data_IF_327389068723
#
_entry.id   IF_327389068723
#
_cell.length_a   1.000
_cell.length_b   1.000
_cell.length_c   1.000
_cell.angle_alpha   90.00
_cell.angle_beta   90.00
_cell.angle_gamma   90.00
#
_symmetry.space_group_name_H-M   'P 1'
#
loop_
_entity.id
_entity.type
_entity.pdbx_description
1 polymer ?
#
# COMPACT_ATOMS: atom_id res chain seq x y z
N UNK A 1 13.33 -35.05 43.26
CA UNK A 1 13.82 -36.44 42.45
C UNK A 1 13.64 -36.52 41.07
N UNK A 2 14.74 -36.79 40.60
CA UNK A 2 14.99 -36.76 38.84
C UNK A 2 13.98 -36.70 37.82
N UNK A 3 14.34 -35.90 36.80
CA UNK A 3 15.41 -36.10 35.96
C UNK A 3 14.52 -35.66 34.24
N UNK A 4 15.18 -34.50 33.87
CA UNK A 4 15.80 -34.31 32.14
C UNK A 4 14.74 -35.60 30.95
N UNK A 5 14.47 -34.82 30.32
CA UNK A 5 15.05 -34.11 28.92
C UNK A 5 14.10 -33.53 27.54
N UNK A 6 13.89 -32.63 27.25
CA UNK A 6 14.97 -32.19 26.03
C UNK A 6 14.44 -32.79 24.75
N UNK A 7 14.18 -32.17 23.60
CA UNK A 7 14.05 -32.78 22.46
C UNK A 7 13.74 -31.18 21.17
N UNK A 8 14.62 -30.89 20.80
CA UNK A 8 15.21 -29.77 19.73
C UNK A 8 14.98 -30.38 18.48
N UNK A 9 14.19 -30.44 17.37
CA UNK A 9 14.06 -30.76 16.07
C UNK A 9 14.82 -29.42 15.24
N UNK A 10 15.88 -30.30 15.02
CA UNK A 10 16.92 -29.28 13.72
C UNK A 10 16.61 -29.87 11.90
N UNK A 11 16.08 -29.04 11.14
CA UNK A 11 15.80 -29.32 9.96
C UNK A 11 16.74 -29.25 8.74
N UNK A 12 17.98 -29.71 8.43
CA UNK A 12 19.00 -29.12 7.89
C UNK A 12 18.56 -29.24 6.52
N UNK A 13 19.35 -27.98 5.23
CA UNK A 13 18.98 -28.14 4.17
C UNK A 13 19.83 -29.40 3.19
N UNK A 14 19.17 -29.94 2.17
CA UNK A 14 19.69 -30.72 1.29
C UNK A 14 20.25 -30.33 -0.33
N UNK A 15 21.31 -29.68 -0.51
CA UNK A 15 21.53 -29.45 -2.18
C UNK A 15 22.01 -30.69 -2.93
N UNK A 16 21.35 -30.88 -4.25
CA UNK A 16 21.69 -31.49 -5.08
C UNK A 16 22.70 -31.06 -5.99
N UNK A 17 23.72 -31.46 -6.02
CA UNK A 17 24.98 -31.65 -7.61
C UNK A 17 25.52 -32.98 -7.88
N UNK A 18 25.43 -33.04 -9.10
CA UNK A 18 26.12 -34.08 -9.48
C UNK A 18 26.06 -34.43 -10.79
N UNK A 19 26.64 -34.09 -12.00
CA UNK A 19 28.12 -34.56 -12.48
C UNK A 19 27.74 -35.86 -13.55
N UNK A 20 28.16 -35.41 -14.72
CA UNK A 20 27.75 -35.84 -16.04
C UNK A 20 28.89 -37.02 -16.58
N UNK A 21 28.51 -37.93 -16.99
CA UNK A 21 29.66 -39.17 -17.53
C UNK A 21 28.66 -39.35 -19.10
N UNK A 22 30.03 -39.52 -19.81
CA UNK A 22 30.00 -39.76 -21.26
C UNK A 22 29.75 -41.13 -22.10
N UNK A 23 29.42 -40.99 -23.18
CA UNK A 23 29.71 -42.29 -24.10
C UNK A 23 28.40 -42.94 -24.55
N UNK A 24 28.31 -43.67 -25.82
CA UNK A 24 28.43 -43.50 -27.17
C UNK A 24 27.76 -44.31 -28.56
N UNK A 25 27.65 -43.34 -29.37
CA UNK A 25 27.20 -44.10 -30.44
C UNK A 25 26.35 -45.18 -31.05
N UNK A 26 24.95 -44.87 -32.13
CA UNK A 26 25.32 -45.20 -33.74
C UNK A 26 24.39 -45.05 -34.00
N UNK A 27 24.68 -44.02 -35.41
CA UNK A 27 24.14 -43.90 -36.62
C UNK A 27 23.64 -45.11 -37.09
N UNK A 28 22.59 -44.79 -38.33
CA UNK A 28 22.67 -44.88 -39.45
C UNK A 28 21.59 -44.03 -40.45
N UNK A 29 22.64 -43.34 -40.92
CA UNK A 29 22.10 -42.26 -42.41
C UNK A 29 21.45 -42.69 -43.24
N UNK A 30 19.76 -42.44 -43.74
CA UNK A 30 19.83 -41.88 -45.57
C UNK A 30 18.90 -40.78 -45.30
N UNK A 31 19.48 -40.15 -46.47
CA UNK A 31 18.74 -39.39 -47.45
C UNK A 31 17.48 -38.55 -47.23
N UNK A 32 17.02 -37.94 -47.27
CA UNK A 32 17.21 -36.57 -47.86
C UNK A 32 15.56 -36.48 -49.35
N UNK A 33 15.07 -35.00 -48.88
CA UNK A 33 14.06 -34.51 -50.17
C UNK A 33 14.15 -33.45 -49.65
N UNK A 34 14.00 -32.40 -50.48
CA UNK A 34 13.85 -31.06 -50.20
C UNK A 34 13.05 -30.76 -51.37
N UNK A 35 11.85 -30.62 -51.13
CA UNK A 35 10.64 -29.16 -51.13
C UNK A 35 10.81 -28.60 -50.69
N UNK A 36 10.41 -27.64 -51.55
CA UNK A 36 10.25 -25.64 -51.04
C UNK A 36 8.74 -25.55 -50.72
N UNK A 37 8.42 -25.19 -49.59
CA UNK A 37 6.76 -24.25 -49.33
C UNK A 37 6.70 -23.32 -48.47
N UNK A 38 6.40 -22.44 -48.70
CA UNK A 38 5.42 -21.33 -48.56
C UNK A 38 5.67 -20.93 -47.07
N UNK A 39 5.96 -19.33 -47.17
CA UNK A 39 5.36 -17.98 -46.37
C UNK A 39 4.03 -18.51 -45.93
N UNK A 40 4.22 -17.84 -44.30
CA UNK A 40 2.84 -16.61 -44.30
C UNK A 40 2.69 -17.46 -42.70
N UNK A 41 2.52 -16.29 -41.55
CA UNK A 41 1.92 -15.58 -41.09
C UNK A 41 2.97 -15.28 -39.37
N UNK A 42 3.61 -14.49 -39.32
CA UNK A 42 3.96 -13.53 -38.24
C UNK A 42 2.26 -13.29 -37.02
N UNK A 43 2.02 -14.06 -36.63
CA UNK A 43 1.56 -14.06 -35.45
C UNK A 43 2.43 -12.94 -34.70
N UNK A 44 1.58 -11.86 -34.51
CA UNK A 44 1.96 -10.78 -33.39
C UNK A 44 0.84 -10.80 -32.33
N UNK A 45 1.94 -11.69 -31.77
CA UNK A 45 0.32 -11.66 -30.51
C UNK A 45 0.76 -10.76 -29.66
N UNK A 46 -0.66 -9.70 -29.87
CA UNK A 46 -1.47 -8.21 -29.30
C UNK A 46 -1.58 -8.81 -28.08
N UNK A 47 -0.37 -8.74 -26.72
CA UNK A 47 -0.02 -9.21 -25.44
C UNK A 47 -1.41 -7.95 -24.86
N UNK A 48 -2.49 -8.81 -25.32
CA UNK A 48 -3.95 -8.56 -24.14
C UNK A 48 -3.68 -7.72 -22.90
N UNK A 49 -3.45 -6.58 -22.79
CA UNK A 49 -3.48 -6.41 -21.45
C UNK A 49 -4.94 -6.19 -20.83
N UNK A 50 -4.70 -7.22 -19.81
CA UNK A 50 -6.03 -7.85 -19.38
C UNK A 50 -6.51 -6.14 -18.67
N UNK A 51 -7.71 -5.91 -18.63
CA UNK A 51 -8.14 -4.46 -17.88
C UNK A 51 -8.14 -5.01 -16.42
N UNK A 52 -8.18 -4.29 -15.52
CA UNK A 52 -8.07 -4.38 -13.63
C UNK A 52 -9.46 -5.01 -13.87
N UNK A 53 -9.59 -6.08 -13.00
CA UNK A 53 -11.15 -6.32 -12.82
C UNK A 53 -11.58 -5.33 -12.28
N UNK A 54 -12.85 -5.27 -12.36
CA UNK A 54 -13.97 -3.53 -11.48
C UNK A 54 -13.48 -3.75 -9.92
N UNK A 55 -13.67 -4.71 -9.15
CA UNK A 55 -12.84 -4.70 -8.03
C UNK A 55 -11.58 -4.66 -7.55
N UNK A 56 -10.69 -5.01 -8.93
CA UNK A 56 -9.24 -4.98 -8.33
C UNK A 56 -8.62 -4.09 -7.06
N UNK A 57 -8.47 -4.44 -6.31
CA UNK A 57 -7.71 -3.87 -5.14
C UNK A 57 -7.09 -2.90 -5.27
N UNK A 58 -6.44 -1.41 -4.70
CA UNK A 58 -5.39 -0.54 -4.78
C UNK A 58 -4.48 -0.49 -4.03
N UNK A 59 -3.71 0.89 -4.28
CA UNK A 59 -3.00 1.25 -3.11
C UNK A 59 -2.74 2.66 -3.13
N UNK A 60 -2.20 2.93 -1.68
CA UNK A 60 -2.60 4.86 -1.65
C UNK A 60 -1.06 4.75 -0.58
N UNK A 61 -0.44 5.56 -1.29
CA UNK A 61 1.13 6.21 -0.65
C UNK A 61 0.52 7.61 -0.28
N UNK A 62 0.58 7.61 1.58
CA UNK A 62 0.19 9.00 2.01
C UNK A 62 1.87 9.76 2.21
N UNK A 63 2.01 10.83 1.68
CA UNK A 63 2.85 12.06 2.10
C UNK A 63 2.76 13.03 2.83
N UNK A 64 3.25 13.21 3.78
CA UNK A 64 2.76 14.42 4.39
C UNK A 64 4.11 15.15 5.09
N UNK A 65 3.35 16.44 5.49
CA UNK A 65 4.58 17.39 5.67
C UNK A 65 4.28 18.20 6.24
N UNK A 66 5.32 19.17 6.84
CA UNK A 66 4.44 20.35 7.16
C UNK A 66 4.73 19.82 9.23
N UNK A 67 5.26 19.23 9.63
CA UNK A 67 5.26 18.71 11.46
C UNK A 67 5.85 19.89 11.80
N UNK A 68 5.86 20.48 13.02
CA UNK A 68 6.45 21.26 13.76
C UNK A 68 7.39 20.71 14.44
N UNK A 69 7.45 19.14 14.69
CA UNK A 69 8.43 18.96 15.54
C UNK A 69 8.00 17.17 15.16
N UNK A 70 8.94 16.51 15.93
CA UNK A 70 8.95 14.93 15.83
C UNK A 70 8.26 14.18 16.72
N UNK A 71 8.03 14.72 18.01
CA UNK A 71 6.88 14.22 18.80
C UNK A 71 5.81 13.32 18.65
N UNK A 72 5.61 12.29 19.32
CA UNK A 72 5.04 11.20 18.38
C UNK A 72 4.71 10.84 17.52
N UNK A 73 3.54 10.61 17.07
CA UNK A 73 3.90 10.09 15.13
C UNK A 73 2.31 10.72 14.77
N UNK A 74 2.79 10.73 13.40
CA UNK A 74 2.07 11.06 11.86
C UNK A 74 0.69 10.26 11.74
N UNK A 75 -0.49 9.90 12.64
CA UNK A 75 -1.52 9.29 12.83
C UNK A 75 -2.51 9.51 11.35
N UNK A 76 -2.72 8.66 10.87
CA UNK A 76 -4.12 8.16 9.57
C UNK A 76 -5.12 7.90 10.08
N UNK A 77 -6.43 8.44 9.71
CA UNK A 77 -7.41 7.98 9.49
C UNK A 77 -8.17 7.34 8.12
N UNK A 78 -8.12 6.24 7.32
CA UNK A 78 -8.80 6.51 5.91
C UNK A 78 -9.98 5.62 6.12
N UNK A 79 -10.83 7.15 5.34
CA UNK A 79 -12.36 5.79 5.30
C UNK A 79 -13.04 5.76 3.81
N UNK A 80 -13.26 4.97 3.59
CA UNK A 80 -13.90 4.62 2.23
C UNK A 80 -15.76 4.93 1.78
N UNK A 81 -16.08 5.86 3.01
CA UNK A 81 -17.45 6.10 2.89
C UNK A 81 -17.44 7.37 4.26
N UNK A 82 -18.81 8.19 4.00
CA UNK A 82 -18.72 9.50 4.82
C UNK A 82 -19.04 9.30 6.17
N UNK A 83 -19.49 8.03 6.14
CA UNK A 83 -19.91 7.68 7.68
C UNK A 83 -19.23 7.69 8.93
N UNK A 84 -19.28 8.34 10.00
CA UNK A 84 -18.34 8.66 10.51
C UNK A 84 -17.21 10.00 10.33
N UNK A 85 -17.09 10.33 9.44
CA UNK A 85 -16.09 11.24 8.92
C UNK A 85 -16.35 12.70 9.74
N UNK A 86 -15.29 12.85 9.93
CA UNK A 86 -14.11 12.69 10.71
C UNK A 86 -13.64 12.23 11.94
N UNK A 87 -14.77 12.56 12.16
CA UNK A 87 -14.62 12.16 14.05
C UNK A 87 -14.23 11.21 14.51
N UNK A 88 -15.18 10.30 14.13
CA UNK A 88 -15.77 9.09 14.78
C UNK A 88 -14.22 8.04 13.79
N UNK A 89 -12.94 8.13 14.14
CA UNK A 89 -12.21 7.30 13.54
C UNK A 89 -11.98 5.92 13.74
N UNK A 90 -12.65 5.00 14.51
CA UNK A 90 -12.94 3.73 14.87
C UNK A 90 -14.18 3.16 13.80
N UNK A 91 -14.55 4.22 12.70
CA UNK A 91 -15.30 3.45 11.80
C UNK A 91 -14.45 3.74 10.68
N UNK A 92 -13.10 4.21 10.53
CA UNK A 92 -12.44 4.26 9.38
C UNK A 92 -12.28 2.64 8.95
N UNK A 93 -12.07 2.50 7.34
CA UNK A 93 -11.43 1.25 7.29
C UNK A 93 -9.99 1.29 7.11
N UNK A 94 -9.23 2.11 7.18
CA UNK A 94 -7.69 1.92 7.88
C UNK A 94 -7.15 2.97 8.51
N UNK A 95 -6.68 2.45 9.80
CA UNK A 95 -5.92 3.40 10.61
C UNK A 95 -4.15 3.03 10.93
N UNK A 96 -3.20 4.00 10.50
CA UNK A 96 -2.18 4.06 10.42
C UNK A 96 -1.31 5.22 11.16
N UNK A 97 0.03 4.39 11.30
CA UNK A 97 0.75 5.65 12.35
C UNK A 97 2.16 5.74 11.18
N UNK A 98 3.02 6.67 11.49
CA UNK A 98 4.61 6.17 10.53
C UNK A 98 5.22 7.35 11.79
N UNK A 99 6.82 7.56 11.80
CA UNK A 99 7.32 8.18 12.43
C UNK A 99 7.56 9.61 11.75
N UNK A 100 7.68 10.55 12.49
CA UNK A 100 8.06 11.52 11.83
C UNK A 100 9.48 11.94 11.89
N UNK A 101 9.96 12.13 10.40
CA UNK A 101 11.27 12.67 10.31
C UNK A 101 11.58 13.71 9.50
N UNK A 102 12.76 14.80 10.08
CA UNK A 102 12.96 16.05 9.24
C UNK A 102 11.02 16.72 9.16
N UNK A 103 10.05 16.99 9.58
CA UNK A 103 9.09 17.58 9.80
C UNK A 103 8.33 16.83 8.50
N UNK A 104 8.40 15.31 8.15
CA UNK A 104 7.77 14.74 7.04
C UNK A 104 7.66 13.29 7.67
N UNK A 105 6.36 12.72 6.89
CA UNK A 105 5.79 11.24 7.42
C UNK A 105 5.36 10.37 6.07
N UNK A 106 5.37 9.11 5.83
CA UNK A 106 5.09 8.47 4.50
C UNK A 106 4.08 6.84 5.71
N UNK A 107 3.14 7.07 4.80
CA UNK A 107 2.64 6.19 4.97
C UNK A 107 1.88 4.86 3.74
N UNK A 108 1.55 3.91 4.12
CA UNK A 108 1.38 3.21 2.79
C UNK A 108 0.71 2.11 3.03
N UNK A 109 -0.76 2.49 2.10
CA UNK A 109 -2.04 1.77 2.57
C UNK A 109 -2.11 0.57 1.42
N UNK A 110 -2.22 -0.50 1.50
CA UNK A 110 -2.48 -1.82 0.36
C UNK A 110 -3.76 -2.34 0.83
N UNK A 111 -4.13 -3.09 -0.07
CA UNK A 111 -5.63 -3.72 -0.76
C UNK A 111 -6.84 -2.64 -0.31
N UNK A 112 -6.37 -1.74 -0.94
CA UNK A 112 -7.83 -0.76 -0.29
C UNK A 112 -8.87 -1.03 -1.63
N UNK A 113 -10.24 -1.15 -1.23
CA UNK A 113 -11.06 -1.30 -2.13
C UNK A 113 -11.19 -0.05 -3.32
N UNK A 114 -11.57 -0.04 -4.70
CA UNK A 114 -11.82 1.16 -5.93
C UNK A 114 -12.63 1.89 -5.02
N UNK A 115 -12.87 2.56 -5.35
CA UNK A 115 -14.13 3.83 -5.18
C UNK A 115 -13.23 5.18 -4.60
N UNK A 116 -14.91 5.94 -3.69
CA UNK A 116 -13.93 7.45 -3.17
C UNK A 116 -13.16 6.77 -1.82
N UNK A 117 -12.55 7.48 -1.48
CA UNK A 117 -11.83 7.90 -0.31
C UNK A 117 -11.58 9.10 0.46
N UNK A 118 -11.14 9.30 1.61
CA UNK A 118 -10.84 10.64 2.31
C UNK A 118 -9.71 10.38 3.26
N UNK A 119 -8.87 11.18 3.48
CA UNK A 119 -7.57 10.68 4.96
C UNK A 119 -7.84 11.69 5.67
N UNK A 120 -8.13 11.61 7.11
CA UNK A 120 -7.48 12.55 8.12
C UNK A 120 -6.86 12.25 8.53
N UNK A 121 -5.73 13.55 9.15
CA UNK A 121 -3.95 13.40 9.55
C UNK A 121 -4.11 14.07 11.03
N UNK A 122 -3.48 13.47 11.59
CA UNK A 122 -3.44 14.12 13.10
C UNK A 122 -1.91 13.82 13.57
N UNK A 123 -1.32 14.82 13.73
CA UNK A 123 -0.06 15.21 14.65
C UNK A 123 -0.05 14.50 16.14
N UNK A 124 0.06 13.24 16.29
CA UNK A 124 -0.42 12.64 17.72
C UNK A 124 0.64 12.60 18.59
N UNK A 125 0.84 13.80 19.26
CA UNK A 125 2.05 14.59 20.17
C UNK A 125 2.19 13.59 21.34
N UNK A 126 1.10 13.40 22.32
CA UNK A 126 0.58 12.81 22.63
C UNK A 126 0.25 10.79 22.97
N UNK A 127 0.11 10.85 22.01
CA UNK A 127 -0.25 9.15 21.27
C UNK A 127 -1.63 8.43 21.83
N UNK A 128 -2.56 9.43 22.29
CA UNK A 128 -3.87 8.75 22.46
C UNK A 128 -4.63 8.64 21.00
N UNK A 129 -4.08 8.69 19.92
CA UNK A 129 -4.94 8.75 18.71
C UNK A 129 -6.69 9.33 18.99
N UNK A 130 -6.39 10.11 19.09
CA UNK A 130 -7.69 11.73 19.32
C UNK A 130 -7.29 13.28 19.56
N UNK A 131 -8.21 13.75 18.52
CA UNK A 131 -8.13 14.97 18.18
C UNK A 131 -8.11 15.65 19.86
N UNK A 132 -7.46 15.90 19.97
CA UNK A 132 -7.75 16.96 21.38
C UNK A 132 -7.76 18.28 21.41
N UNK A 133 -9.06 18.55 21.53
CA UNK A 133 -9.85 20.43 21.51
C UNK A 133 -9.92 21.25 22.73
N UNK A 134 -9.37 21.85 22.86
CA UNK A 134 -9.88 22.83 24.10
C UNK A 134 -11.26 23.52 24.06
N UNK A 135 -11.46 24.19 25.15
CA UNK A 135 -13.28 24.42 25.32
C UNK A 135 -13.66 25.15 24.36
N UNK A 136 -13.18 25.33 23.47
CA UNK A 136 -13.77 26.31 22.32
C UNK A 136 -13.50 25.77 21.31
N UNK A 137 -13.89 24.02 21.36
CA UNK A 137 -13.36 23.32 20.00
C UNK A 137 -11.92 23.52 19.05
N UNK A 138 -11.45 24.17 19.44
CA UNK A 138 -10.14 24.44 18.38
C UNK A 138 -9.35 23.27 18.92
N UNK A 139 -8.58 22.56 17.59
CA UNK A 139 -8.09 21.35 17.68
C UNK A 139 -6.12 21.85 18.48
N UNK A 140 -5.82 21.39 19.45
CA UNK A 140 -4.55 21.68 20.54
C UNK A 140 -3.43 20.67 19.47
N UNK A 141 -3.45 19.90 18.36
CA UNK A 141 -2.53 19.16 17.49
C UNK A 141 -2.74 19.56 16.40
N UNK A 142 -1.33 18.55 16.17
CA UNK A 142 -1.36 19.10 14.07
C UNK A 142 -2.60 18.23 13.55
N UNK A 143 -2.94 18.77 12.31
CA UNK A 143 -3.91 17.94 11.38
C UNK A 143 -3.85 18.18 10.09
N UNK A 144 -4.77 17.72 9.34
CA UNK A 144 -4.84 17.31 8.46
C UNK A 144 -5.66 17.02 7.11
N UNK A 145 -5.97 17.13 5.82
CA UNK A 145 -7.07 16.25 4.92
C UNK A 145 -6.67 16.15 3.98
N UNK A 146 -6.85 15.03 3.23
CA UNK A 146 -6.83 14.81 1.77
C UNK A 146 -7.25 16.20 0.82
N UNK A 147 -6.85 16.59 -0.02
CA UNK A 147 -6.86 17.62 -0.80
C UNK A 147 -6.57 18.97 -0.34
N UNK A 148 -6.72 19.07 0.50
CA UNK A 148 -5.82 20.12 1.53
C UNK A 148 -6.98 21.16 1.30
N UNK A 149 -8.03 20.93 1.36
CA UNK A 149 -9.07 22.24 1.41
C UNK A 149 -8.77 23.35 2.53
N UNK A 150 -9.34 24.80 2.10
CA UNK A 150 -9.09 25.47 2.87
C UNK A 150 -10.11 25.26 4.27
N UNK A 151 -9.44 25.70 5.33
CA UNK A 151 -10.14 25.40 6.92
C UNK A 151 -10.53 26.85 7.44
N UNK A 152 -11.68 26.83 7.83
CA UNK A 152 -12.40 27.80 8.22
C UNK A 152 -12.96 27.75 9.58
N UNK A 153 -13.74 26.84 9.55
CA UNK A 153 -14.55 26.46 10.79
C UNK A 153 -14.95 24.81 11.29
N UNK A 154 -14.31 24.12 11.95
CA UNK A 154 -14.62 22.44 11.96
C UNK A 154 -13.55 21.54 10.86
N UNK A 155 -14.37 20.83 11.25
CA UNK A 155 -13.62 19.42 9.69
C UNK A 155 -14.72 19.59 8.47
N UNK A 156 -13.62 20.02 7.34
CA UNK A 156 -14.45 20.00 6.33
C UNK A 156 -15.04 18.63 5.56
N UNK A 157 -16.41 19.20 4.90
CA UNK A 157 -17.61 17.90 4.51
C UNK A 157 -16.64 17.02 3.96
N UNK A 158 -17.07 15.59 3.95
CA UNK A 158 -16.65 14.87 2.76
C UNK A 158 -16.50 15.27 0.98
N UNK A 159 -17.61 16.00 0.82
CA UNK A 159 -17.06 16.21 -0.99
C UNK A 159 -15.94 17.07 -1.16
N UNK A 160 -15.66 17.83 0.14
CA UNK A 160 -14.10 18.70 -0.35
C UNK A 160 -12.96 17.90 -0.20
N UNK A 161 -12.97 16.66 0.57
CA UNK A 161 -11.54 15.96 0.81
C UNK A 161 -11.64 14.81 -0.11
N UNK A 162 -13.00 14.10 -0.49
CA UNK A 162 -12.95 12.61 -0.84
C UNK A 162 -12.06 13.12 -2.60
N UNK A 163 -11.49 11.73 -2.40
CA UNK A 163 -10.42 11.55 -4.04
C UNK A 163 -11.32 9.89 -4.46
N UNK A 164 -10.25 9.68 -5.54
CA UNK A 164 -11.19 8.39 -5.95
C UNK A 164 -10.01 7.59 -6.71
N UNK A 165 -10.51 6.20 -6.01
CA UNK A 165 -9.43 5.10 -6.33
C UNK A 165 -9.56 4.20 -7.66
N UNK A 166 -9.44 4.27 -8.80
CA UNK A 166 -9.75 3.51 -9.99
C UNK A 166 -9.13 2.06 -9.28
N UNK A 167 -9.91 0.71 -9.76
CA UNK A 167 -9.30 -0.61 -9.48
C UNK A 167 -8.30 -1.04 -10.37
N UNK A 168 -7.31 -1.45 -9.46
CA UNK A 168 -5.59 -1.99 -9.51
C UNK A 168 -5.10 -1.03 -8.80
N UNK A 169 -5.02 0.46 -9.22
CA UNK A 169 -4.57 1.50 -9.37
C UNK A 169 -3.37 1.65 -8.02
N UNK A 170 -2.37 2.50 -8.00
CA UNK A 170 -1.61 2.70 -7.26
C UNK A 170 -1.84 4.46 -7.27
N UNK A 171 -1.79 5.22 -6.25
CA UNK A 171 -2.19 6.40 -6.24
C UNK A 171 -1.29 7.33 -4.74
N UNK A 172 -0.85 8.39 -5.28
CA UNK A 172 -0.47 9.44 -4.39
C UNK A 172 -0.76 10.70 -3.61
N UNK A 173 -1.11 10.68 -2.65
CA UNK A 173 -1.93 12.18 -1.72
C UNK A 173 -0.83 12.45 -1.05
N UNK A 174 -0.83 13.80 -1.18
CA UNK A 174 0.31 14.83 -0.39
C UNK A 174 -0.83 15.31 0.56
N UNK A 175 -0.43 15.56 1.61
CA UNK A 175 -1.15 16.16 2.79
C UNK A 175 -0.35 17.36 3.54
N UNK A 176 -0.63 18.24 3.90
CA UNK A 176 0.03 19.37 4.14
C UNK A 176 -0.64 19.81 5.88
N UNK A 177 0.13 19.52 7.08
CA UNK A 177 -0.25 19.41 8.07
C UNK A 177 0.04 20.66 8.53
N UNK A 178 -1.54 20.87 9.59
CA UNK A 178 -2.27 22.80 10.03
C UNK A 178 -1.95 22.76 11.27
N UNK A 179 -1.80 23.98 11.56
CA UNK A 179 -1.53 24.38 13.40
C UNK A 179 -2.64 25.33 13.39
N UNK A 180 -3.34 25.36 14.04
CA UNK A 180 -4.02 27.32 14.80
C UNK A 180 -3.46 27.49 15.68
#
# INVERSE_FOLDING_TARGET
MRRIAGSVLLVTALACGGHSAHAEAKEPNNKAERSKGKAKAGSKAKKRRRAPKADAPGQITIYMSGFRNAKGNAAIALFTSPKGWPEKGQLATFRREARIVKGKAKIVVKNVPPGEFAIALLHDENKNKKMEKNFLGMPQEGFGFSRNPKIKMGAPGWKKVALRLDPGKKVNVKINVKYL
#
